data_IF_227622574956
#
_entry.id   IF_227622574956
#
_cell.length_a   1.000
_cell.length_b   1.000
_cell.length_c   1.000
_cell.angle_alpha   90.00
_cell.angle_beta   90.00
_cell.angle_gamma   90.00
#
_symmetry.space_group_name_H-M   'P 1'
#
loop_
_entity.id
_entity.type
_entity.pdbx_description
1 polymer ?
#
# COMPACT_ATOMS: atom_id res chain seq x y z
N UNK A 1 -8.09 -8.03 4.20
CA UNK A 1 -6.52 -8.98 4.10
C UNK A 1 -5.77 -8.76 2.84
N UNK A 2 -5.93 -7.55 2.06
CA UNK A 2 -4.85 -7.45 0.89
C UNK A 2 -4.78 -5.68 0.93
N UNK A 3 -3.58 -5.25 0.07
CA UNK A 3 -3.49 -3.39 0.12
C UNK A 3 -3.08 -3.64 -1.42
N UNK A 4 -3.20 -2.23 -2.27
CA UNK A 4 -2.99 -1.94 -3.24
C UNK A 4 -2.04 -3.00 -3.88
N UNK A 5 -1.04 -3.28 -3.72
CA UNK A 5 0.18 -4.27 -4.27
C UNK A 5 -0.22 -5.42 -4.41
N UNK A 6 -1.30 -6.66 -3.16
CA UNK A 6 -1.71 -7.75 -2.99
C UNK A 6 -1.75 -8.34 -1.37
N UNK A 7 -1.79 -9.38 -1.19
CA UNK A 7 -2.05 -9.83 0.17
C UNK A 7 -0.98 -9.36 1.43
N UNK A 8 -1.39 -9.77 2.91
CA UNK A 8 -0.64 -9.56 4.11
C UNK A 8 0.05 -10.26 4.16
N UNK A 9 0.03 -11.76 3.95
CA UNK A 9 0.24 -12.82 4.10
C UNK A 9 0.81 -13.35 3.09
N UNK A 10 1.89 -14.59 2.73
CA UNK A 10 1.60 -15.42 1.74
C UNK A 10 0.65 -16.73 1.44
N UNK A 11 0.09 -16.39 0.40
CA UNK A 11 -1.06 -17.56 -0.36
C UNK A 11 -1.20 -18.57 0.64
N UNK A 12 0.05 -19.35 0.68
CA UNK A 12 0.28 -20.54 1.43
C UNK A 12 0.02 -20.73 3.24
N UNK A 13 0.31 -19.46 3.68
CA UNK A 13 -0.34 -19.27 5.45
C UNK A 13 -1.46 -18.43 5.39
N UNK A 14 -2.27 -17.76 4.30
CA UNK A 14 -3.90 -17.26 4.24
C UNK A 14 -4.56 -19.12 4.21
N UNK A 15 -4.18 -19.90 3.25
CA UNK A 15 -4.79 -21.18 2.87
C UNK A 15 -4.58 -22.20 4.62
N UNK A 16 -3.55 -22.15 5.31
CA UNK A 16 -3.51 -23.16 6.29
C UNK A 16 -3.88 -22.49 7.34
N UNK A 17 -3.88 -21.13 7.90
CA UNK A 17 -4.61 -20.10 8.90
C UNK A 17 -5.58 -19.55 8.66
N UNK A 18 -6.02 -18.70 7.58
CA UNK A 18 -7.31 -17.90 7.80
C UNK A 18 -8.39 -18.85 6.66
N UNK A 19 -7.88 -19.39 6.10
CA UNK A 19 -9.14 -20.07 4.84
C UNK A 19 -9.89 -21.36 5.98
N UNK A 20 -9.67 -21.86 7.01
CA UNK A 20 -10.06 -22.37 7.96
C UNK A 20 -11.02 -22.12 8.69
N UNK A 21 -10.71 -20.53 9.40
CA UNK A 21 -11.48 -19.53 9.92
C UNK A 21 -12.66 -19.41 9.38
N UNK A 22 -12.15 -19.06 7.62
CA UNK A 22 -13.28 -17.59 7.19
C UNK A 22 -14.54 -19.30 6.79
N UNK A 23 -13.94 -20.50 6.33
CA UNK A 23 -14.93 -21.42 6.08
C UNK A 23 -16.18 -21.53 7.40
N UNK A 24 -15.72 -21.50 8.61
CA UNK A 24 -16.33 -21.82 9.77
C UNK A 24 -17.16 -20.86 9.96
N UNK A 25 -17.14 -19.29 9.78
CA UNK A 25 -17.44 -18.14 9.09
C UNK A 25 -18.60 -18.07 8.36
N UNK A 26 -18.24 -18.60 7.40
CA UNK A 26 -19.77 -18.66 5.82
C UNK A 26 -20.47 -20.01 6.73
N UNK A 27 -20.36 -21.08 7.44
CA UNK A 27 -20.98 -22.13 7.09
C UNK A 27 -22.32 -21.66 7.77
N UNK A 28 -22.99 -21.14 8.37
CA UNK A 28 -23.93 -20.84 9.27
C UNK A 28 -24.81 -20.38 7.92
N UNK A 29 -24.16 -19.31 7.08
CA UNK A 29 -25.08 -18.72 5.85
C UNK A 29 -25.28 -19.74 4.61
N UNK A 30 -24.36 -20.67 4.27
CA UNK A 30 -24.41 -21.91 3.32
C UNK A 30 -25.23 -22.44 3.89
N UNK A 31 -25.56 -23.06 5.40
CA UNK A 31 -26.35 -24.16 5.94
C UNK A 31 -27.55 -23.51 5.48
N UNK A 32 -27.93 -22.27 5.64
CA UNK A 32 -29.31 -21.64 5.91
C UNK A 32 -29.97 -21.31 4.17
N UNK A 33 -28.57 -21.74 2.94
CA UNK A 33 -28.89 -21.14 1.75
C UNK A 33 -28.81 -19.71 0.96
N UNK A 34 -28.10 -18.94 2.55
CA UNK A 34 -27.88 -17.33 2.06
C UNK A 34 -26.81 -17.04 1.44
N UNK A 35 -26.62 -16.11 0.33
CA UNK A 35 -25.52 -16.04 -0.55
C UNK A 35 -24.52 -15.60 0.38
N UNK A 36 -23.20 -15.64 0.04
CA UNK A 36 -21.77 -15.04 1.19
C UNK A 36 -21.28 -13.73 0.20
N UNK A 37 -21.04 -12.44 1.01
CA UNK A 37 -20.71 -11.63 0.15
C UNK A 37 -19.42 -11.65 0.73
N UNK A 38 -18.06 -11.13 0.30
CA UNK A 38 -16.91 -10.87 0.55
C UNK A 38 -16.17 -9.59 0.56
N UNK A 39 -16.06 -9.00 1.51
CA UNK A 39 -15.20 -7.93 1.42
C UNK A 39 -13.98 -7.08 1.61
N UNK A 40 -13.05 -7.03 0.74
CA UNK A 40 -11.78 -6.54 0.88
C UNK A 40 -11.60 -5.77 0.15
N UNK A 41 -10.59 -4.31 0.62
CA UNK A 41 -9.92 -3.61 -0.42
C UNK A 41 -8.71 -4.12 -0.74
N UNK A 42 -7.62 -3.15 -1.53
CA UNK A 42 -6.85 -3.92 -2.42
C UNK A 42 -6.79 -5.25 -3.37
N UNK A 43 -5.62 -5.76 -3.55
CA UNK A 43 -5.05 -6.56 -4.47
C UNK A 43 -5.55 -7.91 -3.99
N UNK A 44 -6.61 -8.23 -4.27
CA UNK A 44 -7.58 -9.52 -3.45
C UNK A 44 -7.14 -11.18 -5.16
N UNK A 45 -6.26 -10.54 -6.03
CA UNK A 45 -6.77 -11.50 -7.45
C UNK A 45 -6.13 -13.12 -7.04
N UNK A 46 -5.25 -13.17 -5.82
CA UNK A 46 -4.48 -14.40 -5.67
C UNK A 46 -5.74 -14.90 -4.45
N UNK A 47 -6.19 -14.63 -3.61
CA UNK A 47 -7.27 -14.93 -2.68
C UNK A 47 -8.49 -15.63 -3.61
N UNK A 48 -8.60 -15.09 -4.63
CA UNK A 48 -10.22 -15.37 -5.30
C UNK A 48 -10.57 -17.06 -5.26
N UNK A 49 -8.91 -17.98 -5.34
CA UNK A 49 -9.58 -19.10 -5.48
C UNK A 49 -9.96 -19.71 -3.65
N UNK A 50 -9.57 -19.02 -2.87
CA UNK A 50 -9.53 -19.39 -1.73
C UNK A 50 -11.16 -19.37 -1.21
N UNK A 51 -11.46 -17.62 -1.59
CA UNK A 51 -12.81 -16.95 -1.34
C UNK A 51 -13.88 -18.58 -2.32
N UNK A 52 -14.10 -18.76 -3.16
CA UNK A 52 -14.66 -19.67 -4.34
C UNK A 52 -14.93 -20.98 -3.22
N UNK A 53 -13.70 -21.39 -3.02
CA UNK A 53 -13.76 -23.07 -1.67
C UNK A 53 -14.07 -22.91 -0.76
N UNK A 54 -14.34 -21.16 -0.07
CA UNK A 54 -14.68 -20.75 1.29
C UNK A 54 -16.26 -20.41 0.91
N UNK A 55 -17.31 -20.94 -0.46
CA UNK A 55 -18.19 -20.32 -0.44
C UNK A 55 -18.71 -19.35 -0.68
N UNK A 56 -17.67 -17.98 -0.98
CA UNK A 56 -18.17 -16.78 -1.56
C UNK A 56 -18.95 -16.70 -3.10
N UNK A 57 -20.16 -16.03 -2.74
CA UNK A 57 -20.97 -15.95 -3.87
C UNK A 57 -20.65 -14.51 -4.67
N UNK A 58 -20.17 -13.90 -4.28
CA UNK A 58 -19.65 -12.36 -4.35
C UNK A 58 -18.84 -11.53 -3.80
N UNK A 59 -17.79 -10.99 -4.72
CA UNK A 59 -16.69 -10.01 -4.72
C UNK A 59 -17.10 -8.83 -4.53
N UNK A 60 -16.17 -8.00 -3.41
CA UNK A 60 -16.85 -6.60 -3.19
C UNK A 60 -16.09 -6.00 -2.62
N UNK A 61 -15.05 -4.47 -2.61
CA UNK A 61 -15.05 -3.83 -3.56
C UNK A 61 -14.07 -4.63 -5.13
N UNK A 62 -13.99 -4.39 -6.02
CA UNK A 62 -12.96 -4.67 -7.06
C UNK A 62 -12.03 -3.83 -6.39
N UNK A 63 -11.32 -3.17 -5.67
CA UNK A 63 -10.76 -2.18 -5.30
C UNK A 63 -10.25 -1.54 -6.35
N UNK A 64 -10.45 -0.05 -6.86
CA UNK A 64 -9.67 0.80 -7.90
C UNK A 64 -8.37 0.46 -8.01
N UNK A 65 -7.65 1.03 -6.68
CA UNK A 65 -5.92 1.08 -6.98
C UNK A 65 -5.41 -0.44 -6.43
N UNK A 66 -6.29 -1.18 -7.03
CA UNK A 66 -5.92 -2.63 -6.59
C UNK A 66 -5.45 -3.58 -7.73
N UNK A 67 -6.64 -3.43 -8.79
CA UNK A 67 -7.71 -4.32 -8.78
C UNK A 67 -7.94 -3.60 -11.09
N UNK A 68 -7.61 -4.06 -12.17
CA UNK A 68 -8.34 -4.41 -13.09
C UNK A 68 -9.05 -4.59 -13.68
N UNK A 69 -10.54 -4.15 -13.13
CA UNK A 69 -11.79 -4.41 -13.30
C UNK A 69 -12.46 -5.55 -14.81
N UNK A 70 -11.90 -5.39 -15.97
CA UNK A 70 -11.77 -5.79 -16.93
C UNK A 70 -11.24 -7.08 -16.89
N UNK A 71 -10.27 -7.09 -16.73
CA UNK A 71 -9.16 -9.00 -16.06
C UNK A 71 -9.94 -9.26 -15.74
N UNK A 72 -9.99 -8.68 -14.26
CA UNK A 72 -10.69 -9.46 -13.54
C UNK A 72 -12.25 -9.58 -13.39
N UNK A 73 -13.37 -9.11 -14.51
CA UNK A 73 -14.25 -10.20 -14.60
C UNK A 73 -13.66 -10.90 -15.92
N UNK A 74 -12.69 -11.07 -16.73
CA UNK A 74 -12.85 -11.83 -17.75
C UNK A 74 -12.28 -13.24 -16.76
N UNK A 75 -11.25 -12.89 -15.39
CA UNK A 75 -10.84 -14.15 -15.38
C UNK A 75 -11.71 -15.05 -14.16
N UNK A 76 -12.68 -13.99 -13.58
CA UNK A 76 -13.46 -14.37 -12.56
C UNK A 76 -14.87 -14.43 -12.48
N UNK A 77 -15.28 -13.45 -13.51
CA UNK A 77 -17.05 -12.78 -13.18
C UNK A 77 -18.00 -14.07 -13.71
N UNK A 78 -17.10 -15.51 -14.62
CA UNK A 78 -18.17 -16.27 -14.72
C UNK A 78 -18.25 -17.46 -13.25
N UNK A 79 -17.22 -17.45 -12.34
CA UNK A 79 -17.73 -18.06 -10.99
C UNK A 79 -17.74 -17.28 -9.78
N UNK A 80 -17.92 -15.87 -9.98
CA UNK A 80 -18.34 -15.24 -9.04
C UNK A 80 -19.47 -13.99 -9.17
N UNK A 81 -20.27 -13.55 -8.70
CA UNK A 81 -20.91 -11.86 -8.77
C UNK A 81 -19.59 -11.25 -8.40
N UNK A 82 -19.51 -10.06 -9.25
CA UNK A 82 -18.95 -9.03 -8.70
C UNK A 82 -19.41 -7.70 -8.30
N UNK A 83 -18.61 -7.06 -7.15
CA UNK A 83 -20.16 -5.44 -6.78
C UNK A 83 -18.92 -4.13 -6.82
N UNK A 84 -19.43 -3.41 -6.93
CA UNK A 84 -18.65 -2.39 -7.29
C UNK A 84 -18.58 -1.89 -8.44
N UNK A 85 -17.48 -1.10 -9.00
CA UNK A 85 -16.13 -0.21 -8.47
C UNK A 85 -16.69 1.17 -8.94
N UNK A 86 -17.22 2.11 -9.02
CA UNK A 86 -17.64 2.69 -9.28
C UNK A 86 -16.51 4.00 -8.28
N UNK A 87 -15.29 4.45 -8.98
CA UNK A 87 -14.68 5.14 -7.66
C UNK A 87 -15.13 6.42 -6.93
N UNK A 88 -15.00 6.67 -5.59
CA UNK A 88 -15.54 7.51 -4.91
C UNK A 88 -14.56 8.73 -5.18
N UNK A 89 -13.64 8.98 -5.48
CA UNK A 89 -12.19 9.77 -5.50
C UNK A 89 -12.85 10.38 -6.91
N UNK A 90 -12.84 9.46 -7.97
CA UNK A 90 -12.88 9.96 -9.60
C UNK A 90 -13.93 9.16 -10.30
N UNK A 91 -15.50 9.26 -10.48
CA UNK A 91 -16.17 10.65 -10.34
C UNK A 91 -17.05 10.69 -9.73
N UNK A 92 -17.05 10.14 -8.32
CA UNK A 92 -18.29 10.36 -7.53
C UNK A 92 -18.10 11.51 -6.76
N UNK A 93 -16.87 11.87 -6.16
CA UNK A 93 -16.39 13.21 -5.02
C UNK A 93 -16.47 14.38 -6.31
N UNK A 94 -15.03 13.81 -6.92
CA UNK A 94 -14.84 15.36 -8.04
C UNK A 94 -14.94 15.24 -8.92
N UNK A 95 -15.96 14.68 -10.08
CA UNK A 95 -16.11 14.78 -11.09
C UNK A 95 -17.63 15.02 -11.84
N UNK A 96 -18.21 15.67 -12.21
CA UNK A 96 -19.55 16.18 -12.97
C UNK A 96 -20.55 14.90 -12.95
N UNK A 97 -22.10 14.91 -12.78
CA UNK A 97 -23.18 14.08 -13.26
C UNK A 97 -22.74 13.26 -14.36
N UNK A 98 -22.66 13.81 -15.71
CA UNK A 98 -22.38 13.76 -16.65
C UNK A 98 -21.17 12.76 -16.33
N UNK A 99 -19.71 12.55 -16.27
CA UNK A 99 -18.90 11.97 -15.75
C UNK A 99 -18.72 11.06 -14.92
N UNK A 100 -19.87 11.22 -14.25
CA UNK A 100 -20.26 9.86 -13.37
C UNK A 100 -21.22 9.13 -14.17
N UNK A 101 -22.17 9.86 -14.94
CA UNK A 101 -23.02 8.99 -15.78
C UNK A 101 -22.22 8.13 -17.41
N UNK A 102 -20.87 8.72 -17.74
CA UNK A 102 -20.40 7.98 -18.48
C UNK A 102 -19.35 7.14 -17.86
N UNK A 103 -18.65 7.45 -16.64
CA UNK A 103 -18.05 6.06 -15.72
C UNK A 103 -18.76 5.25 -15.79
N UNK A 104 -20.28 4.82 -15.07
CA UNK A 104 -21.27 4.12 -14.69
C UNK A 104 -21.28 3.25 -16.30
N UNK A 105 -21.43 3.74 -17.50
CA UNK A 105 -21.89 3.12 -18.74
C UNK A 105 -20.99 2.23 -18.98
N UNK A 106 -19.18 2.65 -18.46
CA UNK A 106 -18.39 2.18 -19.09
C UNK A 106 -17.99 0.69 -18.70
N UNK A 107 -17.97 0.53 -16.83
CA UNK A 107 -18.59 -0.52 -16.39
C UNK A 107 -19.44 -0.67 -16.64
N UNK A 108 -20.63 -0.61 -16.94
CA UNK A 108 -21.64 -1.62 -17.25
C UNK A 108 -21.53 -2.25 -19.07
N UNK A 109 -20.79 -1.85 -19.77
CA UNK A 109 -20.62 -2.30 -21.48
C UNK A 109 -19.11 -3.72 -20.82
N UNK A 110 -18.65 -3.42 -19.41
CA UNK A 110 -17.55 -4.61 -19.49
C UNK A 110 -18.19 -5.52 -18.48
N UNK A 111 -18.46 -5.21 -17.12
CA UNK A 111 -18.97 -5.78 -16.41
C UNK A 111 -20.59 -6.32 -16.32
N UNK A 112 -21.28 -6.24 -16.97
CA UNK A 112 -23.29 -6.58 -17.48
C UNK A 112 -23.04 -7.94 -17.74
N UNK A 113 -22.57 -8.25 -19.34
CA UNK A 113 -22.41 -9.01 -20.12
C UNK A 113 -22.38 -10.45 -19.53
N UNK A 114 -22.95 -11.53 -19.58
CA UNK A 114 -23.43 -12.46 -18.86
C UNK A 114 -23.79 -12.44 -16.94
N UNK A 115 -24.16 -11.49 -16.99
CA UNK A 115 -25.14 -11.26 -15.36
C UNK A 115 -23.54 -11.44 -14.59
N UNK A 116 -23.85 -11.48 -13.31
CA UNK A 116 -23.38 -11.34 -11.88
C UNK A 116 -22.58 -10.02 -11.88
N UNK A 117 -23.20 -9.12 -12.07
CA UNK A 117 -22.64 -7.60 -11.21
C UNK A 117 -23.66 -7.25 -10.65
N UNK A 118 -22.87 -6.46 -9.89
CA UNK A 118 -23.95 -5.61 -8.85
C UNK A 118 -23.15 -3.92 -8.76
N UNK A 119 -23.92 -3.37 -10.05
CA UNK A 119 -22.74 -1.74 -9.91
C UNK A 119 -23.47 -0.96 -8.73
N UNK A 120 -22.41 -0.35 -7.95
CA UNK A 120 -22.22 0.64 -6.95
C UNK A 120 -20.66 0.95 -7.10
N UNK A 121 -20.54 1.63 -6.00
CA UNK A 121 -19.25 2.55 -5.14
C UNK A 121 -18.08 1.49 -5.07
N UNK A 122 -16.74 2.25 -5.26
CA UNK A 122 -15.69 1.12 -4.62
C UNK A 122 -15.22 0.89 -3.19
N UNK A 123 -16.32 1.70 -2.56
CA UNK A 123 -16.29 1.83 -1.39
C UNK A 123 -17.72 2.31 -0.55
N UNK A 124 -17.92 3.05 0.80
CA UNK A 124 -18.86 3.97 1.58
C UNK A 124 -19.08 4.99 0.31
N UNK A 125 -20.48 5.15 0.79
CA UNK A 125 -20.92 6.68 -0.09
C UNK A 125 -20.90 7.69 1.59
N UNK A 126 -19.83 8.73 1.16
CA UNK A 126 -19.34 9.69 2.11
C UNK A 126 -20.07 10.98 1.92
N UNK A 127 -20.24 12.05 3.27
CA UNK A 127 -20.89 13.22 3.04
C UNK A 127 -19.84 14.62 2.31
N UNK A 128 -19.16 13.88 1.46
CA UNK A 128 -18.39 14.70 0.86
C UNK A 128 -18.60 14.83 -0.48
N UNK A 129 -19.12 13.70 -0.90
CA UNK A 129 -19.69 12.65 -2.03
C UNK A 129 -21.08 13.43 -2.21
N UNK A 130 -20.85 15.11 -3.58
CA UNK A 130 -22.08 15.70 -4.14
C UNK A 130 -23.42 14.57 -4.72
N UNK A 131 -24.83 15.39 -3.91
CA UNK A 131 -25.68 14.39 -3.58
C UNK A 131 -26.15 13.88 -5.27
N UNK A 132 -25.76 15.30 -6.14
CA UNK A 132 -26.35 15.33 -7.57
C UNK A 132 -25.01 13.73 -8.28
N UNK A 133 -24.24 13.65 -7.45
CA UNK A 133 -23.34 12.50 -8.38
C UNK A 133 -23.55 11.48 -7.89
N UNK A 134 -24.24 11.08 -6.55
CA UNK A 134 -24.89 9.68 -6.11
C UNK A 134 -25.77 9.34 -6.81
N UNK A 135 -27.05 10.60 -6.83
CA UNK A 135 -28.12 10.43 -7.89
C UNK A 135 -27.40 10.07 -9.33
N UNK A 136 -26.95 10.71 -10.28
CA UNK A 136 -26.45 10.45 -11.48
C UNK A 136 -26.21 8.99 -11.71
N UNK A 137 -25.29 8.67 -10.37
CA UNK A 137 -24.78 7.14 -10.48
C UNK A 137 -25.95 5.97 -10.41
N UNK A 138 -26.52 6.66 -9.40
CA UNK A 138 -28.34 5.58 -9.55
C UNK A 138 -28.97 5.59 -10.84
N UNK A 139 -29.32 6.85 -11.55
CA UNK A 139 -29.90 6.63 -12.53
C UNK A 139 -29.25 6.03 -13.71
N UNK A 140 -27.77 6.26 -13.91
CA UNK A 140 -26.86 5.72 -14.81
C UNK A 140 -27.07 4.09 -14.91
N UNK A 141 -26.67 3.65 -13.68
CA UNK A 141 -27.20 2.57 -13.32
C UNK A 141 -28.24 1.50 -13.59
N UNK A 142 -29.97 2.38 -13.25
CA UNK A 142 -30.80 2.44 -13.88
C UNK A 142 -31.12 2.12 -15.41
N UNK A 143 -30.35 3.19 -15.85
CA UNK A 143 -30.10 3.40 -17.47
C UNK A 143 -29.50 2.44 -17.92
N UNK A 144 -28.21 1.98 -17.65
CA UNK A 144 -27.30 1.24 -18.56
C UNK A 144 -27.61 -0.65 -18.26
N UNK A 145 -28.29 -0.71 -16.67
CA UNK A 145 -28.38 -1.82 -16.31
C UNK A 145 -28.84 -2.74 -16.48
N UNK A 146 -30.11 -2.31 -17.55
CA UNK A 146 -31.05 -3.51 -18.01
C UNK A 146 -30.42 -4.15 -18.85
N UNK A 147 -31.15 -5.58 -19.11
CA UNK A 147 -30.57 -6.70 -19.67
C UNK A 147 -31.61 -7.17 -20.67
N UNK A 148 -30.49 -7.30 -21.86
CA UNK A 148 -31.47 -7.57 -23.19
C UNK A 148 -31.01 -8.93 -23.48
N UNK A 149 -32.32 -9.46 -24.42
CA UNK A 149 -32.32 -10.99 -24.57
C UNK A 149 -30.46 -11.44 -24.57
N UNK A 150 -30.12 -10.63 -25.70
CA UNK A 150 -28.36 -10.87 -25.82
C UNK A 150 -27.44 -10.72 -24.88
N UNK A 151 -27.82 -10.06 -24.28
CA UNK A 151 -26.63 -9.58 -22.44
C UNK A 151 -26.89 -10.88 -21.77
N UNK A 152 -28.02 -11.88 -21.48
CA UNK A 152 -28.18 -12.67 -20.70
C UNK A 152 -27.88 -13.93 -21.08
N UNK A 153 -27.70 -14.46 -22.74
CA UNK A 153 -27.42 -14.99 -23.45
C UNK A 153 -26.03 -16.17 -23.19
N UNK A 154 -25.05 -15.14 -22.25
CA UNK A 154 -23.56 -15.20 -22.48
C UNK A 154 -22.99 -16.26 -20.96
N UNK A 155 -24.43 -16.70 -20.40
CA UNK A 155 -23.82 -17.44 -19.09
C UNK A 155 -23.58 -19.05 -19.82
N UNK A 156 -22.61 -19.71 -20.38
CA UNK A 156 -22.63 -20.93 -20.84
C UNK A 156 -21.02 -21.61 -19.96
N UNK A 157 -20.55 -22.38 -19.24
CA UNK A 157 -20.14 -23.24 -18.60
C UNK A 157 -19.54 -22.52 -17.48
N UNK A 158 -19.46 -23.08 -16.49
CA UNK A 158 -18.22 -22.72 -15.39
C UNK A 158 -17.13 -23.12 -15.91
N UNK A 159 -16.26 -22.51 -16.23
CA UNK A 159 -14.72 -22.83 -16.59
C UNK A 159 -14.18 -23.22 -15.11
N UNK A 160 -13.34 -24.35 -14.68
CA UNK A 160 -12.60 -24.74 -13.74
C UNK A 160 -11.57 -23.36 -13.36
N UNK A 161 -11.27 -23.15 -12.00
CA UNK A 161 -10.46 -21.80 -11.57
C UNK A 161 -9.51 -21.92 -12.62
N UNK A 162 -8.94 -21.18 -12.83
CA UNK A 162 -7.43 -20.84 -13.94
C UNK A 162 -6.58 -21.14 -12.85
N UNK A 163 -5.70 -21.82 -13.53
CA UNK A 163 -4.41 -22.14 -12.16
C UNK A 163 -3.92 -21.03 -12.22
N UNK A 164 -3.25 -20.11 -11.12
CA UNK A 164 -2.29 -19.22 -10.82
C UNK A 164 -0.99 -19.57 -11.89
N UNK A 165 -0.89 -18.65 -13.01
CA UNK A 165 0.52 -18.53 -13.35
C UNK A 165 0.84 -17.35 -13.11
N UNK A 166 2.01 -16.77 -11.58
CA UNK A 166 2.55 -15.82 -11.50
C UNK A 166 3.96 -15.82 -12.41
N UNK A 167 3.85 -14.86 -13.68
CA UNK A 167 5.17 -14.24 -14.23
C UNK A 167 5.50 -13.08 -13.77
N UNK A 168 6.51 -12.78 -12.36
CA UNK A 168 7.26 -11.59 -12.05
C UNK A 168 8.34 -12.07 -12.78
N UNK A 169 8.82 -10.80 -13.45
CA UNK A 169 10.51 -11.50 -13.43
C UNK A 169 10.99 -11.21 -12.20
N UNK A 170 11.54 -12.97 -11.54
CA UNK A 170 12.55 -13.36 -10.37
C UNK A 170 13.50 -11.93 -10.15
N UNK A 171 13.30 -10.99 -9.58
CA UNK A 171 14.74 -10.68 -9.07
C UNK A 171 15.52 -11.78 -8.24
N UNK A 172 16.46 -11.95 -9.01
CA UNK A 172 17.38 -13.04 -7.88
C UNK A 172 18.46 -12.55 -6.55
N UNK A 173 17.88 -12.75 -5.43
CA UNK A 173 18.90 -12.82 -4.50
C UNK A 173 20.58 -12.42 -4.70
N UNK A 174 21.04 -13.51 -5.96
CA UNK A 174 21.86 -14.23 -6.27
C UNK A 174 22.72 -12.62 -6.85
N UNK A 175 22.23 -11.64 -7.29
CA UNK A 175 22.49 -10.64 -8.34
C UNK A 175 23.14 -9.01 -7.42
N UNK A 176 22.50 -9.38 -6.19
CA UNK A 176 23.25 -8.43 -4.87
C UNK A 176 24.04 -9.21 -4.62
N UNK A 177 24.09 -10.44 -3.95
CA UNK A 177 25.22 -11.34 -3.16
C UNK A 177 26.62 -11.13 -4.30
N UNK A 178 26.21 -11.14 -5.01
CA UNK A 178 27.48 -11.43 -5.97
C UNK A 178 28.52 -9.92 -6.26
N UNK A 179 27.59 -8.72 -6.16
CA UNK A 179 28.32 -7.60 -5.53
C UNK A 179 28.87 -7.53 -4.72
N UNK A 180 28.84 -8.36 -3.94
CA UNK A 180 29.40 -7.53 -2.12
C UNK A 180 30.72 -9.39 -2.54
N UNK A 181 32.11 -8.06 -1.70
CA UNK A 181 33.30 -9.01 -2.14
C UNK A 181 33.64 -9.47 -0.53
N UNK A 182 33.26 -8.98 0.25
CA UNK A 182 33.50 -9.60 1.98
C UNK A 182 32.41 -10.26 2.28
N UNK A 183 33.40 -11.14 3.62
CA UNK A 183 32.45 -12.08 3.85
C UNK A 183 31.08 -12.00 5.46
N UNK A 184 31.91 -10.85 5.64
CA UNK A 184 31.35 -10.40 6.98
C UNK A 184 30.17 -9.43 6.53
N UNK A 185 30.22 -8.89 5.26
CA UNK A 185 28.97 -7.79 4.54
C UNK A 185 28.04 -8.74 3.87
N UNK A 186 28.21 -9.93 3.18
CA UNK A 186 27.60 -10.63 3.05
C UNK A 186 26.73 -11.34 3.66
N UNK A 187 27.17 -12.05 5.09
CA UNK A 187 26.52 -12.02 6.10
C UNK A 187 25.31 -10.84 6.63
N UNK A 188 25.97 -9.89 6.85
CA UNK A 188 24.99 -9.05 7.26
C UNK A 188 23.72 -8.60 6.29
N UNK A 189 24.48 -8.80 4.96
CA UNK A 189 23.17 -8.61 3.58
C UNK A 189 22.40 -9.86 4.48
N UNK A 190 22.78 -11.14 4.28
CA UNK A 190 21.54 -12.38 4.37
C UNK A 190 20.91 -12.67 5.95
N UNK A 191 21.52 -11.65 6.94
CA UNK A 191 20.90 -11.82 7.98
C UNK A 191 19.68 -10.62 7.78
N UNK A 192 20.14 -9.46 7.19
CA UNK A 192 18.94 -8.81 7.39
C UNK A 192 17.79 -9.26 5.99
N UNK A 193 18.53 -9.67 5.00
CA UNK A 193 17.41 -10.04 4.04
C UNK A 193 16.39 -11.35 4.20
N UNK A 194 17.25 -12.30 5.76
CA UNK A 194 16.32 -13.14 6.27
C UNK A 194 15.63 -12.53 7.36
N UNK A 195 15.61 -11.57 7.97
CA UNK A 195 15.15 -10.87 9.05
C UNK A 195 15.88 -11.05 10.84
N UNK A 196 16.91 -11.85 10.41
CA UNK A 196 17.69 -11.95 11.55
C UNK A 196 18.32 -10.89 12.65
N UNK A 197 17.41 -10.47 13.32
CA UNK A 197 17.63 -9.20 14.02
C UNK A 197 18.69 -9.81 15.34
N UNK A 198 18.34 -11.26 15.71
CA UNK A 198 18.83 -11.46 17.14
C UNK A 198 20.49 -11.95 16.54
N UNK A 199 20.88 -12.27 15.60
CA UNK A 199 22.16 -12.69 15.24
C UNK A 199 23.35 -11.61 14.54
N UNK A 200 22.15 -10.74 14.23
CA UNK A 200 22.94 -9.63 13.39
C UNK A 200 23.71 -8.45 13.93
N UNK A 201 23.79 -8.44 15.58
CA UNK A 201 24.16 -7.24 16.43
C UNK A 201 25.55 -8.19 16.35
N UNK A 202 25.72 -9.14 16.57
CA UNK A 202 27.35 -10.07 16.66
C UNK A 202 28.37 -9.80 15.62
N UNK A 203 27.20 -10.02 14.48
CA UNK A 203 27.84 -10.24 13.07
C UNK A 203 28.70 -8.67 12.63
N UNK A 204 27.85 -7.21 13.25
CA UNK A 204 27.77 -6.12 13.41
C UNK A 204 29.30 -5.89 14.29
N UNK A 205 29.75 -6.25 15.15
CA UNK A 205 30.74 -6.23 16.52
C UNK A 205 31.58 -7.16 15.60
N UNK A 206 31.84 -8.25 15.09
CA UNK A 206 33.06 -8.77 14.33
C UNK A 206 33.13 -8.26 13.25
N UNK A 207 32.40 -7.22 12.43
CA UNK A 207 33.02 -6.72 11.51
C UNK A 207 33.81 -5.38 11.68
N UNK A 208 32.99 -4.41 13.19
CA UNK A 208 33.90 -3.49 13.50
C UNK A 208 35.41 -3.96 13.97
N UNK A 209 35.64 -5.20 14.89
CA UNK A 209 36.42 -5.57 15.19
C UNK A 209 38.12 -6.06 13.82
N UNK A 210 37.42 -6.03 12.96
CA UNK A 210 38.10 -6.79 11.84
C UNK A 210 38.14 -4.93 10.77
N UNK A 211 37.90 -4.08 11.68
CA UNK A 211 37.97 -2.70 11.13
C UNK A 211 37.11 -2.30 9.93
N UNK A 212 36.22 -2.72 9.77
CA UNK A 212 35.32 -2.11 8.90
C UNK A 212 34.79 -0.46 9.11
N UNK A 213 34.46 0.29 7.84
CA UNK A 213 34.19 1.34 8.13
C UNK A 213 32.50 0.91 9.20
N UNK A 214 32.03 1.68 10.13
CA UNK A 214 30.72 1.62 9.97
C UNK A 214 29.75 2.26 9.03
N UNK A 215 30.01 3.44 7.87
CA UNK A 215 29.35 4.20 7.13
C UNK A 215 29.27 2.58 5.80
N UNK A 216 30.86 1.88 5.84
CA UNK A 216 30.62 1.06 4.76
C UNK A 216 29.94 0.04 5.00
N UNK A 217 29.62 -0.67 6.24
CA UNK A 217 29.03 -1.46 6.79
C UNK A 217 27.28 -1.35 6.43
N UNK A 218 27.10 0.09 6.15
CA UNK A 218 25.49 0.68 6.14
C UNK A 218 25.49 0.55 4.87
N UNK A 219 26.42 1.07 4.03
CA UNK A 219 26.08 1.23 2.40
C UNK A 219 26.33 -0.38 1.53
N UNK A 220 27.40 -0.87 2.37
CA UNK A 220 27.22 -2.23 1.47
C UNK A 220 26.41 -3.00 1.54
N UNK A 221 26.11 -3.70 3.09
CA UNK A 221 25.27 -4.50 3.58
C UNK A 221 24.12 -4.09 3.84
N UNK A 222 23.89 -3.58 5.04
CA UNK A 222 22.52 -2.96 5.55
C UNK A 222 21.89 -2.80 4.50
N UNK A 223 21.92 -1.62 3.88
CA UNK A 223 20.70 -0.53 2.19
C UNK A 223 20.93 -1.21 1.40
N UNK A 224 21.44 -1.99 0.94
CA UNK A 224 21.64 -2.65 -0.47
C UNK A 224 20.41 -3.98 -0.10
N UNK A 225 20.65 -4.97 1.03
CA UNK A 225 19.66 -6.00 1.68
C UNK A 225 18.37 -5.34 2.06
N UNK A 226 17.97 -3.75 2.65
CA UNK A 226 16.64 -3.49 3.40
C UNK A 226 16.35 -3.32 1.81
N UNK A 227 17.13 -3.04 0.80
CA UNK A 227 15.98 -2.54 -0.97
C UNK A 227 16.21 -3.68 -1.21
N UNK A 228 16.67 -5.07 -1.23
CA UNK A 228 15.99 -5.83 -1.86
C UNK A 228 14.92 -6.35 -1.32
N UNK A 229 14.66 -6.72 -0.12
CA UNK A 229 14.06 -6.49 0.19
C UNK A 229 12.22 -5.87 -0.01
N UNK A 230 12.96 -4.79 -0.44
CA UNK A 230 11.88 -4.01 -0.81
C UNK A 230 11.05 -3.85 -1.95
N UNK A 231 12.42 -4.23 -2.49
CA UNK A 231 12.32 -4.20 -4.48
C UNK A 231 11.18 -5.67 -4.03
N UNK A 232 11.73 -6.89 -3.90
CA UNK A 232 10.62 -8.26 -3.58
C UNK A 232 9.22 -8.31 -2.43
N UNK A 233 9.36 -6.44 -1.73
CA UNK A 233 7.84 -6.92 -1.50
C UNK A 233 7.47 -5.75 -2.52
N UNK A 234 7.51 -5.51 -3.55
CA UNK A 234 6.89 -4.45 -4.16
C UNK A 234 6.55 -5.39 -5.63
N UNK A 235 6.99 -6.31 -5.64
CA UNK A 235 6.97 -6.97 -6.78
C UNK A 235 5.98 -8.15 -5.70
N UNK A 236 5.83 -8.49 -5.06
CA UNK A 236 4.67 -9.51 -4.24
C UNK A 236 5.22 -11.13 -3.78
N UNK A 237 6.91 -10.72 -4.41
CA UNK A 237 7.85 -12.29 -4.03
C UNK A 237 7.91 -11.79 -2.49
N UNK A 238 7.98 -11.16 -1.41
CA UNK A 238 7.92 -11.03 -0.18
C UNK A 238 6.69 -10.24 0.24
N UNK A 239 6.32 -10.77 1.99
CA UNK A 239 5.11 -10.16 2.43
C UNK A 239 5.47 -9.17 3.91
N UNK A 240 4.47 -8.57 4.19
CA UNK A 240 4.67 -7.76 5.28
C UNK A 240 5.63 -8.60 6.49
N UNK A 241 4.87 -9.62 7.17
CA UNK A 241 6.14 -9.63 8.33
C UNK A 241 7.46 -9.87 7.64
N UNK A 242 8.06 -10.71 6.61
CA UNK A 242 9.48 -10.91 5.89
C UNK A 242 10.07 -9.33 5.91
N UNK A 243 9.40 -8.36 5.49
CA UNK A 243 10.01 -6.68 5.23
C UNK A 243 10.20 -6.34 7.11
N UNK A 244 8.87 -6.54 7.63
CA UNK A 244 9.17 -6.36 8.98
C UNK A 244 10.10 -6.70 9.83
N UNK A 245 10.33 -8.01 9.73
CA UNK A 245 11.62 -8.74 10.08
C UNK A 245 13.06 -8.31 9.58
N UNK A 246 13.07 -7.77 8.49
CA UNK A 246 14.07 -7.24 7.79
C UNK A 246 14.28 -6.16 8.18
N UNK A 247 13.36 -5.31 7.95
CA UNK A 247 13.47 -4.05 9.37
C UNK A 247 14.27 -3.94 10.74
N UNK A 248 13.36 -4.97 11.02
CA UNK A 248 14.01 -5.03 12.57
C UNK A 248 15.61 -5.12 12.79
N UNK A 249 15.90 -6.33 11.85
CA UNK A 249 17.14 -6.60 11.47
C UNK A 249 18.46 -5.17 11.51
N UNK A 250 17.75 -4.28 10.26
CA UNK A 250 18.72 -3.07 10.14
C UNK A 250 18.54 -2.35 11.13
N UNK A 251 17.52 -2.24 11.92
CA UNK A 251 16.89 -1.66 13.51
C UNK A 251 17.92 -2.22 14.69
N UNK A 252 18.11 -2.80 14.45
CA UNK A 252 19.25 -3.54 15.61
C UNK A 252 20.40 -3.38 15.08
N UNK A 253 21.15 -4.39 13.57
CA UNK A 253 22.13 -3.50 13.44
C UNK A 253 22.99 -2.04 13.64
N UNK A 254 21.58 -1.11 13.36
CA UNK A 254 22.29 0.71 13.74
C UNK A 254 22.19 0.66 15.30
N UNK A 255 21.43 -0.24 15.99
CA UNK A 255 21.83 0.53 17.64
C UNK A 255 23.14 0.06 17.74
N UNK A 256 24.13 -0.36 17.38
CA UNK A 256 25.45 -0.57 17.77
C UNK A 256 26.34 0.51 16.67
N UNK A 257 25.75 0.72 15.22
CA UNK A 257 26.20 1.42 14.14
C UNK A 257 26.58 2.76 14.85
N UNK A 258 25.39 3.81 15.07
CA UNK A 258 24.51 4.92 15.64
C UNK A 258 25.56 5.50 16.62
N UNK A 259 25.83 4.95 17.63
CA UNK A 259 26.80 5.72 18.70
C UNK A 259 28.48 5.99 17.74
N UNK A 260 28.48 5.03 17.30
CA UNK A 260 29.77 5.37 16.42
C UNK A 260 30.19 6.48 15.18
N UNK A 261 28.83 6.94 14.92
CA UNK A 261 28.83 7.73 13.93
C UNK A 261 28.40 9.35 14.24
N UNK A 262 28.01 9.33 15.52
CA UNK A 262 27.43 10.75 16.38
C UNK A 262 29.02 11.94 15.88
N UNK A 263 29.86 12.07 16.04
CA UNK A 263 30.74 12.38 15.73
C UNK A 263 31.76 12.78 14.57
N UNK A 264 31.15 12.31 13.64
CA UNK A 264 31.83 12.13 12.11
C UNK A 264 31.18 12.89 11.01
N UNK A 265 31.48 13.98 10.72
CA UNK A 265 31.23 14.83 9.95
C UNK A 265 30.44 14.65 8.82
N UNK A 266 30.60 13.33 7.99
CA UNK A 266 30.67 12.50 7.00
C UNK A 266 28.90 11.89 7.58
N UNK A 267 28.98 11.30 8.53
CA UNK A 267 27.86 10.04 9.39
C UNK A 267 26.55 11.48 8.95
N UNK A 268 26.20 12.45 8.81
CA UNK A 268 24.89 12.78 8.32
C UNK A 268 23.79 11.65 8.09
N UNK A 269 23.20 12.00 8.57
CA UNK A 269 21.75 11.29 8.29
C UNK A 269 21.24 11.99 6.62
N UNK A 270 20.85 11.20 5.82
CA UNK A 270 20.73 11.36 4.43
C UNK A 270 19.19 12.45 4.51
N UNK A 271 18.65 12.74 5.97
CA UNK A 271 18.17 13.75 5.96
C UNK A 271 17.34 13.65 7.21
N UNK A 272 15.87 14.50 7.61
CA UNK A 272 15.27 14.05 8.57
C UNK A 272 13.92 14.36 8.33
N UNK A 273 12.96 13.35 8.47
CA UNK A 273 11.98 13.13 7.49
C UNK A 273 10.68 12.91 8.95
N UNK A 274 9.41 13.83 9.07
CA UNK A 274 8.38 13.48 9.99
C UNK A 274 7.28 13.18 9.17
N UNK A 275 7.21 12.10 10.10
CA UNK A 275 5.51 11.01 9.69
C UNK A 275 4.76 10.93 10.27
N UNK A 276 3.40 10.92 9.97
CA UNK A 276 2.37 10.85 10.65
C UNK A 276 1.25 10.30 10.29
N UNK A 277 -0.15 9.52 11.15
CA UNK A 277 -1.44 9.38 10.51
C UNK A 277 -2.06 10.70 10.91
N UNK A 278 -2.78 11.18 9.70
CA UNK A 278 -3.76 12.49 9.80
C UNK A 278 -4.76 12.40 10.53
N UNK A 279 -5.38 13.61 10.81
CA UNK A 279 -6.43 13.64 12.14
C UNK A 279 -7.63 12.80 11.58
N UNK A 280 -8.15 11.96 12.34
CA UNK A 280 -9.27 11.18 12.09
C UNK A 280 -9.11 9.65 11.81
N UNK A 281 -7.80 9.31 11.51
CA UNK A 281 -7.13 7.95 10.65
C UNK A 281 -6.37 7.28 11.92
N UNK A 282 -7.01 6.34 12.53
CA UNK A 282 -6.26 5.24 12.95
C UNK A 282 -5.11 4.14 12.47
N UNK A 283 -5.27 4.42 11.05
CA UNK A 283 -4.24 3.45 11.22
C UNK A 283 -2.87 3.72 10.54
N UNK A 284 -1.93 2.39 10.86
CA UNK A 284 -0.74 2.73 10.92
C UNK A 284 0.61 1.91 10.34
N UNK A 285 -0.40 0.68 9.65
CA UNK A 285 0.76 -0.34 9.08
C UNK A 285 1.47 -0.13 7.86
N UNK A 286 0.98 1.10 7.14
CA UNK A 286 1.64 1.80 5.96
C UNK A 286 2.12 2.48 6.25
N UNK A 287 2.09 3.62 7.23
CA UNK A 287 3.16 4.38 7.88
C UNK A 287 4.32 3.62 8.68
N UNK A 288 4.16 2.51 9.18
CA UNK A 288 5.28 1.97 10.10
C UNK A 288 6.06 1.05 8.80
N UNK A 289 5.29 0.76 7.58
CA UNK A 289 6.29 -0.06 6.45
C UNK A 289 6.92 1.46 6.06
N UNK A 290 6.44 2.18 5.66
CA UNK A 290 7.34 3.40 5.13
C UNK A 290 8.62 3.97 6.20
N UNK A 291 8.07 4.39 7.62
CA UNK A 291 9.42 4.47 8.13
C UNK A 291 10.09 3.48 8.45
N UNK A 292 9.84 2.18 8.72
CA UNK A 292 10.99 0.95 8.49
C UNK A 292 11.98 0.93 7.35
N UNK A 293 11.33 0.87 6.09
CA UNK A 293 12.14 1.46 5.23
C UNK A 293 12.90 2.57 5.09
N UNK A 294 12.79 4.04 5.48
CA UNK A 294 13.06 4.89 5.33
C UNK A 294 14.30 5.24 6.18
N UNK A 295 14.21 4.61 7.60
CA UNK A 295 15.43 3.92 8.78
C UNK A 295 16.08 2.93 8.20
N UNK A 296 16.02 2.13 7.66
CA UNK A 296 16.84 1.09 6.86
C UNK A 296 17.51 1.41 5.70
N UNK A 297 17.50 2.66 5.21
CA UNK A 297 17.69 3.60 3.77
C UNK A 297 18.74 5.15 4.30
N UNK A 298 18.68 4.84 5.48
CA UNK A 298 20.09 6.04 6.66
C UNK A 298 19.08 7.05 6.80
N UNK A 299 17.73 6.97 6.88
CA UNK A 299 17.38 8.20 7.21
C UNK A 299 16.56 8.47 8.85
N UNK A 300 16.48 9.99 9.43
CA UNK A 300 15.88 10.19 10.55
C UNK A 300 14.74 10.34 10.36
N UNK A 301 14.08 9.24 10.99
CA UNK A 301 12.65 9.77 11.39
C UNK A 301 11.52 9.77 12.36
N UNK A 302 11.26 10.91 12.54
CA UNK A 302 9.90 11.17 13.61
C UNK A 302 9.17 11.42 12.97
N UNK A 303 8.46 10.00 14.38
CA UNK A 303 7.36 9.22 14.07
C UNK A 303 6.04 9.82 14.78
N UNK A 304 5.13 10.89 15.14
CA UNK A 304 3.97 11.35 15.15
C UNK A 304 2.73 9.95 15.75
N UNK A 305 3.13 9.36 15.26
CA UNK A 305 1.91 8.44 15.78
C UNK A 305 0.53 8.32 14.74
N UNK A 306 -0.53 8.15 15.37
CA UNK A 306 -2.13 8.15 14.58
C UNK A 306 -2.46 9.77 14.73
N UNK A 307 -3.41 9.30 14.29
CA UNK A 307 -4.60 10.53 14.49
C UNK A 307 -4.14 12.18 15.10
N UNK A 308 -3.08 12.54 13.70
CA UNK A 308 -2.35 13.92 14.34
C UNK A 308 -3.49 15.21 13.54
N UNK A 309 -3.50 16.24 14.56
CA UNK A 309 -4.40 17.21 14.05
C UNK A 309 -2.90 18.21 13.15
N UNK A 310 -3.56 18.82 12.45
CA UNK A 310 -2.40 19.73 11.77
C UNK A 310 -1.34 20.95 12.68
N UNK A 311 -2.05 21.14 13.76
CA UNK A 311 -1.40 22.03 14.66
C UNK A 311 -0.43 20.94 15.41
N UNK A 312 -0.07 20.08 15.53
CA UNK A 312 0.54 19.16 16.01
C UNK A 312 1.56 18.65 15.03
N UNK A 313 1.41 18.93 13.71
CA UNK A 313 2.28 18.89 12.73
C UNK A 313 3.31 20.03 12.60
N UNK A 314 2.43 20.80 12.86
CA UNK A 314 3.26 22.24 13.15
C UNK A 314 4.49 22.60 14.04
N UNK A 315 3.81 22.10 14.96
CA UNK A 315 4.88 22.24 16.50
C UNK A 315 6.09 21.16 15.95
N UNK A 316 5.64 20.06 15.77
CA UNK A 316 6.91 19.46 15.68
C UNK A 316 7.90 19.56 14.42
N UNK A 317 7.20 20.03 13.01
CA UNK A 317 8.21 20.72 12.42
C UNK A 317 9.30 21.91 12.85
N UNK A 318 8.24 22.54 13.48
CA UNK A 318 9.02 23.92 14.54
C UNK A 318 10.39 23.39 15.62
N UNK A 319 9.84 22.05 15.99
CA UNK A 319 10.31 21.59 17.03
C UNK A 319 12.10 20.29 16.69
N UNK A 320 11.72 20.30 15.32
CA UNK A 320 12.54 18.91 14.94
C UNK A 320 12.96 19.41 13.55
N UNK A 321 12.76 20.48 12.44
CA UNK A 321 13.35 21.35 11.71
C UNK A 321 13.55 19.58 10.55
N UNK A 322 12.29 19.15 10.39
CA UNK A 322 12.43 17.50 9.22
C UNK A 322 13.15 18.88 7.34
N UNK A 323 13.30 18.20 6.33
CA UNK A 323 13.39 18.36 5.43
C UNK A 323 12.08 17.91 4.73
N UNK A 324 11.73 16.72 5.15
CA UNK A 324 10.41 16.20 4.34
C UNK A 324 9.04 16.04 5.90
N UNK A 325 8.18 16.35 5.30
CA UNK A 325 6.85 15.88 6.04
C UNK A 325 5.97 15.27 4.85
N UNK A 326 6.06 13.72 6.19
CA UNK A 326 5.24 12.63 4.97
C UNK A 326 3.45 12.47 5.83
N UNK A 327 2.65 12.18 5.58
CA UNK A 327 0.83 12.44 5.92
C UNK A 327 0.90 10.44 4.97
N UNK A 328 0.22 10.05 6.07
CA UNK A 328 -0.59 8.80 5.61
C UNK A 328 -1.72 8.99 6.21
N UNK A 329 -2.99 8.47 4.97
CA UNK A 329 -4.25 8.47 5.49
C UNK A 329 -4.64 7.10 4.48
N UNK A 330 -5.26 6.18 5.42
CA UNK A 330 -6.05 4.91 4.59
C UNK A 330 -7.37 5.07 4.40
N UNK A 331 -7.94 6.00 4.60
CA UNK A 331 -10.05 6.00 5.29
C UNK A 331 -10.33 7.53 3.69
N UNK A 332 -10.92 7.49 3.32
CA UNK A 332 -11.39 8.60 2.39
C UNK A 332 -11.91 9.62 2.73
N UNK A 333 -12.24 9.32 4.00
CA UNK A 333 -13.74 10.50 4.80
C UNK A 333 -12.57 11.08 5.59
N UNK A 334 -10.78 10.32 6.29
CA UNK A 334 -10.06 11.13 6.90
C UNK A 334 -9.01 11.91 6.15
N UNK A 335 -9.00 11.99 4.79
CA UNK A 335 -8.42 12.46 3.73
C UNK A 335 -8.95 13.88 2.72
N UNK A 336 -10.46 13.94 3.56
CA UNK A 336 -10.73 15.18 3.44
C UNK A 336 -10.24 15.89 3.94
N UNK A 337 -9.54 16.08 5.01
CA UNK A 337 -8.99 16.90 5.96
C UNK A 337 -7.08 17.11 5.53
N UNK A 338 -6.88 16.93 4.14
CA UNK A 338 -5.92 16.79 3.97
C UNK A 338 -5.67 18.70 3.70
N UNK A 339 -6.53 19.21 3.24
CA UNK A 339 -6.42 20.92 3.09
C UNK A 339 -6.02 21.88 4.39
N UNK A 340 -6.36 20.65 5.10
CA UNK A 340 -6.55 21.37 6.48
C UNK A 340 -4.90 21.66 7.22
N UNK A 341 -4.32 20.56 6.61
CA UNK A 341 -3.26 20.01 7.31
C UNK A 341 -1.98 21.22 6.33
N UNK A 342 -2.33 21.05 4.65
CA UNK A 342 -1.66 22.28 3.88
C UNK A 342 -1.61 23.34 4.40
N UNK A 343 -2.87 23.91 4.47
CA UNK A 343 -3.62 24.96 5.18
C UNK A 343 -2.99 25.77 6.59
N UNK A 344 -2.90 24.51 7.03
CA UNK A 344 -2.17 24.86 8.76
C UNK A 344 -0.40 25.43 8.29
N UNK A 345 0.30 24.82 7.88
CA UNK A 345 1.63 24.93 7.03
C UNK A 345 1.75 26.07 6.61
N UNK A 346 1.01 26.90 5.58
CA UNK A 346 0.69 28.02 5.25
C UNK A 346 0.43 29.18 6.07
N UNK A 347 0.00 28.96 6.69
CA UNK A 347 -0.49 29.85 7.78
C UNK A 347 0.87 30.09 8.85
N UNK A 348 1.31 28.48 9.17
CA UNK A 348 2.74 28.79 9.88
C UNK A 348 3.96 29.44 9.45
N UNK A 349 3.74 30.04 7.94
CA UNK A 349 5.03 30.02 7.26
C UNK A 349 6.06 29.03 7.32
N UNK A 350 5.29 28.02 7.34
CA UNK A 350 6.33 26.72 7.29
C UNK A 350 6.37 25.39 5.82
N UNK A 351 5.44 25.90 5.02
CA UNK A 351 5.08 25.63 4.15
C UNK A 351 6.49 25.17 3.05
N UNK A 352 6.67 26.23 2.73
CA UNK A 352 7.96 26.36 1.80
C UNK A 352 9.20 26.37 2.71
N UNK A 353 9.29 25.87 3.60
CA UNK A 353 10.36 25.34 4.62
C UNK A 353 10.66 24.03 4.30
N UNK A 354 9.32 23.26 3.60
CA UNK A 354 9.72 21.57 4.10
C UNK A 354 9.22 20.92 2.45
N UNK A 355 9.31 19.67 2.29
CA UNK A 355 9.18 19.13 0.98
C UNK A 355 7.91 18.51 1.65
N UNK A 356 6.60 18.45 1.08
CA UNK A 356 5.38 17.30 1.78
C UNK A 356 5.42 15.88 0.98
N UNK A 357 5.20 15.16 1.16
CA UNK A 357 4.84 13.95 0.74
C UNK A 357 3.14 13.31 1.66
N UNK A 358 2.47 12.91 0.69
CA UNK A 358 1.48 11.82 1.25
C UNK A 358 1.48 10.69 0.54
N UNK A 359 0.78 9.51 1.56
CA UNK A 359 0.59 8.00 0.74
C UNK A 359 -0.64 7.17 1.27
N UNK A 360 -1.23 6.23 1.10
CA UNK A 360 -2.37 5.52 1.62
C UNK A 360 -3.10 5.28 0.50
N UNK A 361 -3.66 3.82 0.34
CA UNK A 361 -4.50 2.97 -0.18
C UNK A 361 -5.14 3.95 -0.88
N UNK A 362 -6.09 5.12 -0.69
CA UNK A 362 -6.85 5.63 -1.54
C UNK A 362 -6.18 7.08 -2.41
N UNK A 363 -4.88 7.30 -1.82
CA UNK A 363 -4.34 8.23 -2.82
C UNK A 363 -3.35 8.10 -3.79
N UNK A 364 -3.95 9.31 -4.70
CA UNK A 364 -3.11 9.12 -5.99
C UNK A 364 -2.50 10.41 -6.19
N UNK A 365 -1.72 10.42 -7.31
CA UNK A 365 -0.77 11.83 -7.61
C UNK A 365 -1.71 12.89 -7.70
N UNK A 366 -2.63 12.71 -8.66
CA UNK A 366 -3.55 13.93 -8.62
C UNK A 366 -4.40 14.19 -7.42
N UNK A 367 -4.91 13.44 -6.41
CA UNK A 367 -5.06 13.53 -5.37
C UNK A 367 -4.09 14.67 -4.78
N UNK A 368 -2.76 14.21 -4.66
CA UNK A 368 -1.75 14.96 -3.61
C UNK A 368 -1.71 16.38 -4.16
N UNK A 369 -1.57 16.65 -5.76
CA UNK A 369 -1.32 18.04 -6.81
C UNK A 369 -2.51 18.37 -6.39
N UNK A 370 -3.87 18.09 -6.35
CA UNK A 370 -4.84 19.19 -6.08
C UNK A 370 -4.58 19.63 -4.75
N UNK A 371 -3.87 18.86 -3.73
CA UNK A 371 -4.02 19.34 -2.32
C UNK A 371 -2.74 19.83 -2.13
N UNK A 372 -2.48 20.45 -3.08
CA UNK A 372 -0.90 21.54 -2.91
C UNK A 372 0.46 20.37 -2.07
N UNK A 373 0.25 19.02 -2.44
CA UNK A 373 1.53 18.20 -1.62
C UNK A 373 2.47 18.08 -2.84
N UNK A 374 3.40 18.34 -2.46
CA UNK A 374 4.56 17.95 -3.41
C UNK A 374 5.00 16.67 -4.18
N UNK A 375 4.69 15.64 -3.17
CA UNK A 375 5.10 14.00 -3.59
C UNK A 375 4.18 13.41 -2.96
N UNK A 376 3.93 12.41 -4.03
CA UNK A 376 2.76 10.97 -3.70
C UNK A 376 3.71 9.83 -4.10
N UNK A 377 4.01 8.76 -2.97
CA UNK A 377 4.45 7.38 -3.14
C UNK A 377 3.25 6.27 -2.91
N UNK A 378 3.26 5.47 -3.71
CA UNK A 378 2.08 4.51 -4.35
C UNK A 378 2.17 3.58 -3.69
N UNK A 379 3.34 3.35 -2.75
CA UNK A 379 3.75 2.23 -2.20
C UNK A 379 4.73 2.69 -1.49
N UNK A 380 5.50 1.99 -0.28
CA UNK A 380 6.45 2.20 0.63
C UNK A 380 7.38 2.11 -0.17
N UNK A 381 8.21 1.79 -1.06
CA UNK A 381 9.26 1.71 -1.67
C UNK A 381 8.89 3.12 -3.03
N UNK A 382 8.07 3.32 -3.38
CA UNK A 382 8.44 4.23 -4.38
C UNK A 382 8.25 5.82 -3.24
N UNK A 383 7.72 6.15 -2.01
CA UNK A 383 8.01 6.95 -1.16
C UNK A 383 9.14 7.06 -0.90
N UNK A 384 10.00 6.25 -0.34
CA UNK A 384 11.35 5.80 -0.34
C UNK A 384 12.55 6.54 -1.56
N UNK A 385 12.16 6.03 -2.49
CA UNK A 385 12.67 6.36 -4.01
C UNK A 385 12.78 8.00 -4.55
N UNK A 386 11.32 8.26 -4.00
CA UNK A 386 10.84 10.05 -4.78
C UNK A 386 11.35 10.89 -3.57
N UNK A 387 11.57 10.52 -2.43
CA UNK A 387 12.30 11.35 -1.37
C UNK A 387 13.78 11.41 -1.55
N UNK A 388 14.15 10.59 -1.62
CA UNK A 388 15.73 10.44 -1.87
C UNK A 388 15.50 11.05 -3.37
N UNK A 389 15.33 11.33 -4.23
CA UNK A 389 15.31 12.00 -5.27
C UNK A 389 15.17 13.50 -4.67
N UNK A 390 14.19 13.54 -4.33
CA UNK A 390 13.68 15.07 -4.02
C UNK A 390 14.74 15.82 -3.25
N UNK A 391 15.32 15.33 -2.21
CA UNK A 391 16.39 15.84 -1.43
C UNK A 391 17.41 15.71 -2.20
N UNK A 392 18.20 14.90 -3.29
CA UNK A 392 19.32 15.23 -4.18
C UNK A 392 19.20 16.29 -4.95
N UNK A 393 18.14 17.14 -5.13
CA UNK A 393 17.87 18.05 -5.85
C UNK A 393 17.62 19.04 -4.95
N UNK A 394 17.39 19.15 -4.22
CA UNK A 394 17.61 20.34 -2.65
C UNK A 394 18.58 20.74 -2.41
N UNK A 395 19.76 19.78 -2.51
CA UNK A 395 21.55 19.86 -2.09
C UNK A 395 22.08 20.65 -3.43
#
# INVERSE_FOLDING_TARGET
VAFGTGLFLPPKLMRELWLPKLKRIHEPALAAGKPVMFHSDGNIDELVPMLLEAGVDCIQPMDTYGVDYRSFKKKWGGLACLAGNIDIEFPLAHGTPEQVDQDVKKHMEVLKPGGGYICGSSHSIVNYIPHENFIAMLNATHKYGVYDEKSWAVREKKAAAPKAEAKAEKIHEQDFLNKIKDDLDKKLFDQVYKGDAKGIGGTVQAALEAKHDPLDIIARALTPAIKAVGDKFSTGEMFLPELLMAAGAVQEAMKALTPLLRDRPEAVSKGRILIGTIKGDLHDIGKNIVKALLEGNGFEVVDLGINNAPEKYVEAIKAHKPQVVGYSGLLTTTLAGMPDQIAALKEAGLRDQVITIVGGAPVSADFAKRNGVDLYGKDANEAVKVIEKALARAR
#
